data_IF_013196196222
#
_entry.id   IF_013196196222
#
_cell.length_a   1.000
_cell.length_b   1.000
_cell.length_c   1.000
_cell.angle_alpha   90.00
_cell.angle_beta   90.00
_cell.angle_gamma   90.00
#
_symmetry.space_group_name_H-M   'P 1'
#
loop_
_entity.id
_entity.type
_entity.pdbx_description
1 polymer ?
#
# COMPACT_ATOMS: atom_id res chain seq x y z
N UNK A 1 47.57 42.22 -45.66
CA UNK A 1 48.47 41.38 -44.58
C UNK A 1 47.18 41.64 -43.27
N UNK A 2 46.83 40.80 -42.32
CA UNK A 2 45.69 41.05 -41.47
C UNK A 2 44.13 40.80 -41.97
N UNK A 3 43.51 40.34 -41.10
CA UNK A 3 42.98 39.74 -40.61
C UNK A 3 41.64 38.46 -40.51
N UNK A 4 41.78 37.36 -39.55
CA UNK A 4 40.67 36.40 -39.38
C UNK A 4 39.32 37.22 -39.17
N UNK A 5 37.85 36.11 -39.50
CA UNK A 5 36.94 36.24 -38.58
C UNK A 5 36.13 34.96 -39.10
N UNK A 6 36.00 33.89 -38.60
CA UNK A 6 34.63 33.39 -37.98
C UNK A 6 33.39 33.40 -37.51
N UNK A 7 32.10 33.32 -37.90
CA UNK A 7 31.62 33.42 -37.34
C UNK A 7 30.90 31.59 -36.49
N UNK A 8 30.58 31.57 -35.39
CA UNK A 8 30.09 30.42 -34.62
C UNK A 8 28.96 29.39 -35.12
N UNK A 9 28.93 27.80 -34.78
CA UNK A 9 28.47 27.35 -35.28
C UNK A 9 26.51 27.39 -34.86
N UNK A 10 25.67 27.68 -34.86
CA UNK A 10 24.34 27.60 -34.87
C UNK A 10 24.34 25.87 -34.26
N UNK A 11 24.66 25.65 -33.18
CA UNK A 11 23.67 24.49 -31.86
C UNK A 11 22.41 24.59 -31.65
N UNK A 12 21.85 24.01 -32.53
CA UNK A 12 20.31 23.67 -31.89
C UNK A 12 20.19 23.04 -30.55
N UNK A 13 19.10 23.30 -29.45
CA UNK A 13 19.02 22.46 -28.26
C UNK A 13 18.15 21.21 -28.74
N UNK A 14 18.54 19.81 -28.49
CA UNK A 14 17.65 18.94 -28.65
C UNK A 14 16.24 19.35 -28.10
N UNK A 15 15.24 19.40 -29.12
CA UNK A 15 14.02 18.82 -28.51
C UNK A 15 13.75 18.23 -26.92
N UNK A 16 13.18 18.65 -25.96
CA UNK A 16 12.95 17.82 -24.85
C UNK A 16 11.87 17.06 -24.74
N UNK A 17 12.36 15.47 -24.69
CA UNK A 17 11.41 14.66 -24.80
C UNK A 17 10.51 14.53 -24.08
N UNK A 18 8.90 14.48 -24.20
CA UNK A 18 8.28 14.19 -22.85
C UNK A 18 8.60 13.33 -21.90
N UNK A 19 8.73 14.28 -20.37
CA UNK A 19 8.63 13.38 -19.05
C UNK A 19 7.58 12.39 -19.16
N UNK A 20 8.04 11.32 -18.80
CA UNK A 20 6.53 10.14 -18.15
C UNK A 20 5.81 11.01 -17.08
N UNK A 21 4.51 11.21 -17.68
CA UNK A 21 3.80 11.76 -16.08
C UNK A 21 3.66 10.54 -15.45
N UNK A 22 4.86 10.19 -14.06
CA UNK A 22 4.83 9.54 -13.08
C UNK A 22 3.16 9.66 -12.70
N UNK A 23 2.21 9.58 -12.68
CA UNK A 23 0.81 9.06 -12.02
C UNK A 23 1.20 8.68 -10.85
N UNK A 24 2.00 9.42 -9.64
CA UNK A 24 1.75 8.96 -8.56
C UNK A 24 0.22 8.64 -8.09
N UNK A 25 0.34 7.75 -8.30
CA UNK A 25 -1.19 7.28 -7.41
C UNK A 25 -0.58 7.09 -5.78
N UNK A 26 -1.06 8.11 -5.60
CA UNK A 26 -1.28 8.59 -3.91
C UNK A 26 -1.78 7.51 -3.61
N UNK A 27 -1.37 6.65 -3.32
CA UNK A 27 -1.82 5.78 -2.18
C UNK A 27 -2.51 6.49 -1.21
N UNK A 28 -3.59 6.51 -0.63
CA UNK A 28 -4.50 7.43 -0.04
C UNK A 28 -4.01 6.50 1.53
N UNK A 29 -3.15 7.29 1.65
CA UNK A 29 -2.46 6.61 3.47
C UNK A 29 -4.15 6.81 4.03
N UNK A 30 -4.77 5.87 4.32
CA UNK A 30 -6.09 5.65 4.82
C UNK A 30 -6.01 6.29 5.87
N UNK A 31 -6.66 7.68 5.94
CA UNK A 31 -6.94 8.81 7.06
C UNK A 31 -7.35 7.77 8.42
N UNK A 32 -6.77 7.86 9.33
CA UNK A 32 -7.01 7.14 10.23
C UNK A 32 -8.57 7.30 10.89
N UNK A 33 -9.46 6.61 10.55
CA UNK A 33 -10.74 7.09 11.26
C UNK A 33 -11.12 6.54 12.66
N UNK A 34 -10.44 6.80 13.15
CA UNK A 34 -10.66 5.78 14.48
C UNK A 34 -9.14 5.38 15.46
N UNK A 35 -8.89 4.67 15.84
CA UNK A 35 -8.42 4.42 17.31
C UNK A 35 -6.61 4.16 16.97
N UNK A 36 -6.16 4.78 18.10
CA UNK A 36 -4.63 4.94 16.94
C UNK A 36 -3.99 3.32 17.00
N UNK A 37 -3.53 2.83 16.17
CA UNK A 37 -3.26 1.91 15.68
C UNK A 37 -2.02 1.12 16.11
N UNK A 38 -2.00 0.77 17.09
CA UNK A 38 -1.13 0.20 17.66
C UNK A 38 -1.46 -1.81 18.16
N UNK A 39 -0.06 -1.97 17.97
CA UNK A 39 0.10 -3.65 17.76
C UNK A 39 -0.74 -3.78 19.60
N UNK A 40 -2.14 -4.56 18.88
CA UNK A 40 -3.06 -5.36 20.15
C UNK A 40 -3.74 -4.39 20.76
N UNK A 41 -3.85 -3.21 20.04
CA UNK A 41 -4.97 -2.19 20.68
C UNK A 41 -6.11 -2.42 20.21
N UNK A 42 -6.94 -2.12 20.49
CA UNK A 42 -8.49 -2.14 20.23
C UNK A 42 -8.61 -1.50 19.07
N UNK A 43 -9.22 -1.81 17.95
CA UNK A 43 -10.09 -0.69 16.93
C UNK A 43 -11.32 -0.98 16.78
N UNK A 44 -12.14 -0.18 16.21
CA UNK A 44 -13.68 -0.23 16.05
C UNK A 44 -14.04 -1.03 14.57
N UNK A 45 -15.44 -1.83 14.76
CA UNK A 45 -15.49 -2.76 13.99
C UNK A 45 -15.56 -1.84 12.45
N UNK A 46 -15.63 -0.54 12.36
CA UNK A 46 -16.01 0.39 11.07
C UNK A 46 -14.35 0.39 10.89
N UNK A 47 -13.44 -0.04 11.59
CA UNK A 47 -11.62 -0.15 10.98
C UNK A 47 -11.84 -1.54 10.89
N UNK A 48 -12.51 -2.09 11.02
CA UNK A 48 -12.28 -4.17 10.49
C UNK A 48 -11.74 -3.75 8.81
N UNK A 49 -10.82 -4.88 8.70
CA UNK A 49 -9.80 -4.75 7.51
C UNK A 49 -9.16 -3.82 6.93
N UNK A 50 -9.06 -2.42 7.72
CA UNK A 50 -8.46 -1.57 7.33
C UNK A 50 -6.88 -1.83 7.63
N UNK A 51 -6.44 -0.93 7.60
CA UNK A 51 -4.95 -0.71 7.34
C UNK A 51 -4.39 0.28 7.88
N UNK A 52 -3.69 0.31 9.51
CA UNK A 52 -3.06 1.44 10.36
C UNK A 52 -1.77 1.25 10.27
N UNK A 53 -1.12 2.36 10.03
CA UNK A 53 0.31 2.57 10.06
C UNK A 53 0.31 2.77 11.41
N UNK A 54 1.32 2.11 12.69
CA UNK A 54 1.88 2.58 14.37
C UNK A 54 2.53 3.81 13.43
N UNK A 55 3.06 4.32 14.71
CA UNK A 55 3.53 5.49 14.68
C UNK A 55 5.58 4.87 15.06
N UNK A 56 5.67 3.22 15.03
CA UNK A 56 6.97 3.08 14.43
C UNK A 56 7.29 2.84 13.23
N UNK A 57 6.29 2.57 12.01
CA UNK A 57 6.12 2.97 10.78
C UNK A 57 6.04 1.22 10.60
N UNK A 58 5.12 0.37 11.87
CA UNK A 58 4.64 -1.03 11.30
C UNK A 58 3.03 -0.77 10.87
N UNK A 59 3.13 -1.68 10.10
CA UNK A 59 1.81 -1.83 9.18
C UNK A 59 0.89 -2.35 10.13
N UNK A 60 -0.14 -2.41 10.49
CA UNK A 60 -1.27 -3.59 11.00
C UNK A 60 -2.36 -3.38 10.58
N UNK A 61 -3.23 -4.53 10.93
CA UNK A 61 -4.79 -4.92 10.13
C UNK A 61 -5.21 -5.18 11.13
N UNK A 62 -6.58 -4.14 11.36
CA UNK A 62 -7.74 -4.45 12.49
C UNK A 62 -8.22 -5.64 11.97
N UNK A 63 -8.46 -6.46 12.81
CA UNK A 63 -9.01 -8.01 12.94
C UNK A 63 -9.42 -7.96 14.01
N UNK A 64 -10.87 -9.20 13.45
CA UNK A 64 -11.28 -9.79 14.53
C UNK A 64 -11.06 -10.97 15.61
N UNK A 65 -10.60 -10.57 16.74
CA UNK A 65 -9.54 -11.61 17.22
C UNK A 65 -10.97 -12.76 17.90
N UNK A 66 -12.17 -12.85 17.78
CA UNK A 66 -13.45 -13.53 18.48
C UNK A 66 -13.97 -12.49 19.80
N UNK A 67 -15.31 -13.44 20.06
CA UNK A 67 -15.90 -12.40 21.35
C UNK A 67 -14.86 -12.42 22.52
N UNK A 68 -13.78 -12.78 22.98
CA UNK A 68 -13.00 -12.62 23.89
C UNK A 68 -12.09 -11.67 23.65
N UNK A 69 -11.43 -11.11 22.42
CA UNK A 69 -10.47 -9.89 22.13
C UNK A 69 -10.67 -9.19 21.16
N UNK A 70 -11.93 -9.06 20.50
CA UNK A 70 -12.67 -7.98 20.03
C UNK A 70 -11.87 -7.63 18.43
N UNK A 71 -11.97 -6.50 18.09
CA UNK A 71 -11.43 -5.92 17.32
C UNK A 71 -9.81 -5.17 17.57
N UNK A 72 -9.05 -6.01 17.20
CA UNK A 72 -7.52 -5.31 17.79
C UNK A 72 -6.59 -4.98 16.53
N UNK A 73 -6.13 -4.11 16.29
CA UNK A 73 -4.33 -4.09 15.06
C UNK A 73 -4.13 -5.31 15.25
N UNK A 74 -3.71 -5.91 14.71
CA UNK A 74 -2.46 -7.02 14.77
C UNK A 74 -1.82 -6.94 13.70
N UNK A 75 -0.44 -7.13 13.71
CA UNK A 75 0.76 -7.42 12.95
C UNK A 75 0.26 -8.48 11.93
N UNK A 76 -0.06 -7.53 10.25
CA UNK A 76 -0.10 -8.51 9.37
C UNK A 76 1.25 -9.08 8.95
N UNK A 77 1.53 -10.30 8.55
CA UNK A 77 2.58 -10.56 8.19
C UNK A 77 3.14 -9.87 6.52
N UNK A 78 4.53 -10.21 5.70
CA UNK A 78 4.54 -9.34 4.92
C UNK A 78 3.11 -9.23 3.64
N UNK A 79 2.81 -7.94 3.11
CA UNK A 79 1.86 -7.73 2.54
C UNK A 79 2.75 -8.13 0.94
N UNK A 80 1.90 -9.10 0.19
CA UNK A 80 2.24 -9.68 -1.13
C UNK A 80 2.64 -8.64 -1.94
N UNK A 81 2.00 -7.13 -1.83
CA UNK A 81 1.89 -5.95 -2.54
C UNK A 81 1.21 -5.89 -3.83
N UNK A 82 0.52 -7.22 -4.08
CA UNK A 82 -0.38 -7.37 -5.29
C UNK A 82 -1.75 -7.10 -4.68
N UNK A 83 -2.92 -7.03 -5.15
CA UNK A 83 -4.21 -6.93 -4.95
C UNK A 83 -4.88 -8.85 -5.54
N UNK A 84 -5.17 -8.96 -4.44
CA UNK A 84 -6.12 -10.21 -4.35
C UNK A 84 -7.41 -10.21 -4.67
N UNK A 85 -8.39 -11.00 -5.38
CA UNK A 85 -9.98 -11.08 -4.86
C UNK A 85 -10.60 -12.18 -3.61
N UNK A 86 -11.44 -11.72 -3.27
CA UNK A 86 -11.90 -12.73 -2.24
C UNK A 86 -12.49 -13.84 -2.96
N UNK A 87 -11.88 -14.85 -2.26
CA UNK A 87 -12.14 -16.23 -2.86
C UNK A 87 -11.11 -16.71 -4.21
N UNK A 88 -10.17 -15.76 -4.54
CA UNK A 88 -8.56 -16.30 -5.00
C UNK A 88 -7.93 -16.87 -4.22
N UNK A 89 -7.42 -18.14 -4.77
CA UNK A 89 -6.66 -18.91 -3.79
C UNK A 89 -5.22 -18.11 -3.49
N UNK A 90 -4.74 -18.64 -1.76
CA UNK A 90 -3.62 -17.85 -1.39
C UNK A 90 -3.31 -18.88 -0.98
N UNK A 91 -2.21 -18.74 -0.77
CA UNK A 91 -0.64 -19.60 -0.20
C UNK A 91 -0.67 -19.18 1.55
N UNK A 92 -1.32 -19.80 2.49
CA UNK A 92 -1.16 -19.22 4.12
C UNK A 92 0.56 -19.32 4.76
N UNK A 93 1.27 -20.52 3.75
CA UNK A 93 3.12 -20.40 4.06
C UNK A 93 3.29 -19.06 4.00
N UNK A 94 3.01 -18.32 2.95
CA UNK A 94 3.95 -16.81 2.32
C UNK A 94 2.98 -15.58 2.29
N UNK A 95 1.32 -16.01 1.85
CA UNK A 95 0.81 -14.89 1.75
C UNK A 95 -0.31 -14.52 3.34
N UNK A 96 -0.14 -13.56 4.52
CA UNK A 96 -0.68 -13.45 5.43
C UNK A 96 -1.86 -12.81 5.05
N UNK A 97 -1.49 -11.53 4.25
CA UNK A 97 -2.06 -10.80 4.12
C UNK A 97 -2.14 -10.08 2.57
N UNK A 98 -3.30 -9.69 2.01
CA UNK A 98 -3.35 -8.36 1.07
C UNK A 98 -4.58 -7.93 0.69
N UNK A 99 -4.82 -6.57 -0.12
CA UNK A 99 -5.30 -6.03 -0.26
C UNK A 99 -6.49 -6.40 -1.60
N UNK A 100 -7.64 -6.20 -1.28
CA UNK A 100 -8.49 -5.93 -2.38
C UNK A 100 -8.95 -5.02 -3.49
N UNK A 101 -9.39 -5.11 -4.76
CA UNK A 101 -9.89 -3.97 -5.43
C UNK A 101 -10.32 -2.62 -4.85
N UNK A 102 -11.10 -2.98 -3.71
CA UNK A 102 -11.58 -2.00 -2.99
C UNK A 102 -10.45 -0.92 -2.00
N UNK A 103 -9.58 -1.41 -1.34
CA UNK A 103 -8.27 -1.03 -0.71
C UNK A 103 -8.28 -1.73 0.38
N UNK A 104 -9.17 -2.56 0.58
CA UNK A 104 -9.86 -2.93 2.07
C UNK A 104 -8.22 -4.51 2.34
N UNK A 105 -8.62 -4.71 3.42
CA UNK A 105 -7.10 -5.84 3.88
C UNK A 105 -8.04 -6.91 3.62
N UNK A 106 -7.21 -8.52 2.79
CA UNK A 106 -7.82 -9.47 3.19
C UNK A 106 -7.08 -10.47 3.59
N UNK A 107 -7.08 -11.58 4.49
CA UNK A 107 -6.26 -12.52 4.71
C UNK A 107 -6.46 -13.71 4.07
N UNK A 108 -5.54 -14.51 4.15
CA UNK A 108 -5.23 -15.84 3.70
C UNK A 108 -6.01 -16.99 4.50
N UNK A 109 -7.48 -17.05 4.43
CA UNK A 109 -7.88 -17.89 5.18
C UNK A 109 -7.86 -19.45 5.28
N UNK A 110 -6.57 -19.72 5.07
CA UNK A 110 -6.11 -21.05 4.74
C UNK A 110 -6.26 -21.78 3.36
N UNK A 111 -6.43 -21.30 2.52
CA UNK A 111 -6.56 -21.88 1.27
C UNK A 111 -7.19 -20.48 0.21
N UNK A 112 -7.67 -19.59 0.62
CA UNK A 112 -8.66 -18.91 -0.44
C UNK A 112 -8.37 -17.35 0.49
N UNK A 113 -8.20 -16.19 0.18
CA UNK A 113 -8.41 -14.97 0.39
C UNK A 113 -9.71 -14.84 0.57
N UNK A 114 -10.22 -14.43 1.83
CA UNK A 114 -11.18 -13.87 2.87
C UNK A 114 -11.28 -12.52 2.86
N UNK A 115 -12.68 -12.31 3.33
CA UNK A 115 -12.86 -10.54 3.27
C UNK A 115 -12.76 -10.86 4.96
N UNK A 116 -12.67 -11.52 5.30
CA UNK A 116 -13.16 -11.53 7.21
C UNK A 116 -11.56 -12.41 8.11
N UNK A 117 -10.91 -12.22 8.97
CA UNK A 117 -10.13 -12.72 9.57
C UNK A 117 -10.62 -13.27 10.44
#
# INVERSE_FOLDING_TARGET
>A
MTATTTPPASSTPPAAAPTPTVTETTTEEPTPTGSTPVQGGQCFESEARSFGTAADGTSLVCAYLGAGGGYQWVLHGDNDGETHNIGDPCDPSVDSVSTDPQGKAILCGGQTWVANP
#
